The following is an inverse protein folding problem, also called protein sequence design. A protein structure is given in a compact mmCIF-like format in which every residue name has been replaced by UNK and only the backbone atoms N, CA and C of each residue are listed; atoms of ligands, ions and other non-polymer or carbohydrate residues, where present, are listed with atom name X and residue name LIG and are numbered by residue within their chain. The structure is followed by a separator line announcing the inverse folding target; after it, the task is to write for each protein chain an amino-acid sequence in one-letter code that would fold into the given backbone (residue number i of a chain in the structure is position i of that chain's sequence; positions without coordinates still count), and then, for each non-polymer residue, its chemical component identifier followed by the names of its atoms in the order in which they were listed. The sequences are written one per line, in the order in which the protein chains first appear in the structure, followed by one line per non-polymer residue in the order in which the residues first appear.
data_IF_450016087086
#
_entry.id   IF_450016087086
#
_cell.length_a   1.000
_cell.length_b   1.000
_cell.length_c   1.000
_cell.angle_alpha   90.00
_cell.angle_beta   90.00
_cell.angle_gamma   90.00
#
_symmetry.space_group_name_H-M   'P 1'
#
loop_
_entity.id
_entity.type
_entity.pdbx_description
1 polymer ?
#
# COMPACT_ATOMS: atom_id res chain seq x y z
N UNK A 1 2.43 14.02 3.73
CA UNK A 1 3.02 13.09 4.56
C UNK A 1 3.24 11.95 3.07
N UNK A 2 3.41 11.20 2.26
CA UNK A 2 3.37 9.98 1.07
C UNK A 2 3.57 9.06 1.73
N UNK A 3 2.92 8.74 2.79
CA UNK A 3 2.85 7.55 3.24
C UNK A 3 2.25 6.50 2.92
N UNK A 4 2.86 5.22 2.11
CA UNK A 4 2.52 4.11 0.66
C UNK A 4 2.76 4.63 -0.53
N UNK A 5 3.48 5.37 -0.47
CA UNK A 5 3.84 6.08 -1.89
C UNK A 5 4.42 5.02 -3.16
N UNK A 6 3.16 4.73 -3.86
CA UNK A 6 3.65 3.43 -4.66
C UNK A 6 4.47 3.47 -5.93
N UNK A 7 5.04 2.97 -6.42
CA UNK A 7 5.81 3.85 -7.69
C UNK A 7 4.85 3.83 -8.92
N UNK A 8 3.84 3.17 -8.91
CA UNK A 8 2.69 2.95 -9.77
C UNK A 8 1.41 2.45 -9.13
N UNK A 9 0.36 3.09 -9.91
CA UNK A 9 -1.06 2.47 -10.00
C UNK A 9 -1.68 1.71 -11.12
N UNK A 10 -2.13 0.64 -10.85
CA UNK A 10 -2.69 0.26 -12.19
C UNK A 10 -4.43 0.40 -11.96
N UNK A 11 -5.41 1.01 -12.85
CA UNK A 11 -6.48 0.72 -12.88
C UNK A 11 -6.71 0.02 -14.78
N UNK A 12 -7.22 -1.34 -14.57
CA UNK A 12 -7.81 -2.49 -15.51
C UNK A 12 -8.93 -2.28 -15.91
N UNK A 13 -9.66 -1.80 -16.71
CA UNK A 13 -11.52 -2.28 -16.71
C UNK A 13 -11.39 -3.53 -18.12
N UNK A 14 -12.07 -4.40 -17.73
CA UNK A 14 -12.69 -5.44 -18.90
C UNK A 14 -14.39 -5.42 -18.82
N UNK A 15 -14.82 -4.90 -19.99
CA UNK A 15 -15.70 -4.52 -20.27
C UNK A 15 -16.89 -5.62 -21.29
N UNK A 16 -17.79 -6.50 -21.04
CA UNK A 16 -18.50 -7.02 -22.31
C UNK A 16 -19.59 -6.32 -21.94
N UNK A 17 -20.19 -5.59 -23.65
CA UNK A 17 -21.96 -4.95 -23.64
C UNK A 17 -22.23 -5.61 -25.23
N UNK A 18 -22.92 -6.17 -24.85
CA UNK A 18 -24.53 -6.32 -25.98
C UNK A 18 -25.74 -5.78 -25.56
N UNK A 19 -26.34 -5.75 -26.70
CA UNK A 19 -27.79 -5.04 -26.83
C UNK A 19 -28.58 -5.37 -25.49
N UNK A 20 -28.94 -3.87 -24.69
CA UNK A 20 -29.51 -4.26 -23.30
C UNK A 20 -28.70 -4.86 -21.93
N UNK A 21 -27.52 -5.60 -22.26
CA UNK A 21 -27.03 -5.95 -21.17
C UNK A 21 -25.33 -5.95 -21.22
N UNK A 22 -24.42 -5.38 -19.79
CA UNK A 22 -23.33 -4.63 -19.90
C UNK A 22 -22.77 -5.34 -18.79
N UNK A 23 -21.85 -6.25 -18.46
CA UNK A 23 -20.68 -6.98 -17.48
C UNK A 23 -19.21 -6.24 -17.26
N UNK A 24 -19.11 -5.68 -16.64
CA UNK A 24 -17.70 -4.60 -16.38
C UNK A 24 -17.19 -5.18 -15.08
N UNK A 25 -15.51 -5.70 -15.23
CA UNK A 25 -14.76 -5.90 -14.36
C UNK A 25 -13.61 -4.89 -13.97
N UNK A 26 -13.47 -4.61 -12.51
CA UNK A 26 -12.36 -3.76 -13.07
C UNK A 26 -11.37 -4.09 -11.84
N UNK A 27 -10.02 -4.30 -11.98
CA UNK A 27 -9.07 -4.61 -11.50
C UNK A 27 -8.34 -3.49 -11.04
N UNK A 28 -8.04 -3.03 -9.49
CA UNK A 28 -6.83 -2.16 -8.96
C UNK A 28 -5.11 -2.76 -8.43
N UNK A 29 -4.83 -2.72 -9.15
CA UNK A 29 -3.18 -3.03 -8.49
C UNK A 29 -2.82 -1.78 -7.76
N UNK A 30 -2.13 -2.36 -6.69
CA UNK A 30 -1.24 -1.48 -5.97
C UNK A 30 0.40 -2.76 -5.30
N UNK A 31 0.91 -2.12 -6.52
CA UNK A 31 2.31 -2.86 -5.79
C UNK A 31 2.95 -2.92 -4.63
N UNK A 32 4.21 -3.83 -4.26
CA UNK A 32 4.18 -3.70 -2.82
C UNK A 32 5.33 -2.18 -2.63
N UNK A 33 5.09 -1.34 -1.62
CA UNK A 33 6.15 -0.33 -1.01
C UNK A 33 6.94 -0.86 -0.05
N UNK A 34 7.48 0.32 0.54
CA UNK A 34 8.28 0.90 1.06
C UNK A 34 7.55 1.83 2.59
N UNK A 35 8.36 1.62 3.98
CA UNK A 35 7.58 2.01 4.65
C UNK A 35 7.99 3.65 4.81
N UNK A 36 6.96 4.14 5.16
CA UNK A 36 7.85 5.96 5.14
C UNK A 36 8.83 6.03 5.63
N UNK A 37 9.13 5.62 6.98
CA UNK A 37 10.48 5.48 7.54
C UNK A 37 11.85 4.68 6.77
N UNK A 38 11.45 4.04 5.72
CA UNK A 38 12.76 3.63 5.45
C UNK A 38 13.00 4.12 3.87
N UNK A 39 12.04 4.97 3.23
CA UNK A 39 12.14 5.87 2.17
C UNK A 39 12.81 7.13 2.67
N UNK A 40 12.85 7.78 4.08
CA UNK A 40 13.63 8.58 4.62
C UNK A 40 14.90 8.03 4.61
N UNK A 41 14.97 7.16 5.10
CA UNK A 41 16.51 6.49 5.57
C UNK A 41 17.40 6.38 4.34
N UNK A 42 16.43 5.78 3.24
CA UNK A 42 17.46 5.58 1.94
C UNK A 42 17.52 6.52 1.59
N UNK A 43 16.95 8.02 1.83
CA UNK A 43 17.44 9.37 1.06
C UNK A 43 18.62 10.00 1.55
N UNK A 44 18.51 9.36 3.03
CA UNK A 44 19.37 9.95 3.32
C UNK A 44 20.97 9.05 3.48
N UNK A 45 20.33 7.40 3.30
CA UNK A 45 21.72 6.84 2.85
C UNK A 45 22.45 7.53 1.51
N UNK A 46 21.99 7.72 0.31
CA UNK A 46 21.88 7.79 -0.77
C UNK A 46 22.80 9.37 -0.81
N UNK A 47 22.47 10.35 -0.14
CA UNK A 47 22.81 11.73 0.59
C UNK A 47 24.34 11.24 0.78
N UNK A 48 24.48 10.67 2.11
CA UNK A 48 25.93 10.00 2.77
C UNK A 48 26.95 9.40 2.28
N UNK A 49 26.33 8.89 1.12
CA UNK A 49 27.53 7.47 0.07
C UNK A 49 27.91 8.81 -0.97
N UNK A 50 26.98 9.54 -1.22
CA UNK A 50 27.25 10.99 -2.12
C UNK A 50 28.58 11.58 -1.71
N UNK A 51 28.30 12.36 -0.27
CA UNK A 51 29.25 13.26 0.44
C UNK A 51 30.70 12.24 0.80
N UNK A 52 30.52 11.10 0.85
CA UNK A 52 31.71 10.32 1.37
C UNK A 52 32.26 10.40 0.07
N UNK A 53 31.95 9.62 -0.94
CA UNK A 53 32.63 9.27 -2.35
C UNK A 53 32.88 11.02 -2.88
N UNK A 54 32.35 12.17 -2.66
CA UNK A 54 33.18 13.67 -3.22
C UNK A 54 33.83 14.19 -1.96
N UNK A 55 33.29 13.83 -1.01
CA UNK A 55 34.63 14.67 0.28
C UNK A 55 33.50 15.80 0.64
N UNK A 56 32.04 16.48 -0.13
CA UNK A 56 32.37 17.70 0.22
C UNK A 56 30.37 17.03 0.57
N UNK A 57 30.02 18.49 1.14
CA UNK A 57 28.35 18.24 1.97
C UNK A 57 28.49 18.05 3.39
N UNK A 58 27.17 17.36 3.65
CA UNK A 58 27.51 17.60 4.88
C UNK A 58 26.61 15.93 5.40
N UNK A 59 27.61 15.08 6.40
CA UNK A 59 26.76 13.85 6.47
C UNK A 59 25.29 13.82 7.41
N UNK A 60 24.63 13.11 7.37
CA UNK A 60 22.89 13.35 8.16
C UNK A 60 23.17 11.96 8.83
N UNK A 61 22.40 12.64 9.73
CA UNK A 61 22.53 10.92 10.79
C UNK A 61 21.23 10.13 10.61
N UNK A 62 21.21 8.96 10.77
CA UNK A 62 19.98 7.98 10.30
C UNK A 62 20.04 6.54 11.27
N UNK A 63 18.36 6.50 11.52
CA UNK A 63 18.77 4.76 12.48
C UNK A 63 18.60 4.12 11.49
N UNK A 64 18.99 2.67 11.93
CA UNK A 64 18.32 1.63 11.11
C UNK A 64 17.14 1.28 11.40
N UNK A 65 16.41 0.81 10.25
CA UNK A 65 14.74 0.10 10.20
C UNK A 65 14.63 -1.01 10.41
N UNK A 66 13.62 -1.09 11.32
CA UNK A 66 13.05 -2.69 11.30
C UNK A 66 11.33 -2.98 10.23
N UNK A 67 10.91 -1.85 10.12
CA UNK A 67 10.19 -2.14 9.22
C UNK A 67 10.10 -2.55 7.94
N UNK A 68 8.91 -3.60 8.11
CA UNK A 68 8.27 -4.46 7.03
C UNK A 68 7.83 -3.62 5.60
N UNK A 69 8.26 -4.22 4.43
CA UNK A 69 7.84 -4.03 2.72
C UNK A 69 6.26 -4.15 3.43
N UNK A 70 5.64 -3.51 2.86
CA UNK A 70 4.13 -3.31 2.79
C UNK A 70 3.56 -3.88 1.01
N UNK A 71 2.95 -4.85 1.28
CA UNK A 71 2.24 -5.92 0.88
C UNK A 71 1.67 -5.53 -0.34
N UNK A 72 1.66 -5.88 -1.94
CA UNK A 72 0.84 -5.56 -2.97
C UNK A 72 -0.21 -5.68 -2.63
N UNK A 73 -1.32 -5.25 -2.84
CA UNK A 73 -2.59 -5.07 -3.04
C UNK A 73 -3.78 -4.85 -4.63
N UNK A 74 -4.84 -6.00 -4.40
CA UNK A 74 -5.80 -6.15 -5.61
C UNK A 74 -6.79 -6.56 -5.06
N UNK A 75 -7.75 -5.56 -5.93
CA UNK A 75 -9.52 -5.44 -5.72
C UNK A 75 -9.46 -5.43 -6.58
N UNK A 76 -10.49 -6.74 -6.89
CA UNK A 76 -11.70 -6.79 -8.23
C UNK A 76 -12.93 -5.71 -7.90
N UNK A 77 -13.11 -5.06 -8.44
CA UNK A 77 -15.29 -4.87 -8.71
C UNK A 77 -16.07 -5.39 -10.22
N UNK A 78 -16.87 -5.95 -9.34
CA UNK A 78 -17.87 -6.70 -10.83
C UNK A 78 -19.03 -5.59 -10.61
N UNK A 79 -19.48 -5.29 -11.63
CA UNK A 79 -20.86 -4.43 -11.92
C UNK A 79 -21.12 -5.04 -13.21
N UNK A 80 -22.76 -5.12 -13.05
CA UNK A 80 -23.30 -5.23 -14.34
C UNK A 80 -24.39 -4.27 -14.40
N UNK A 81 -25.00 -4.32 -15.72
CA UNK A 81 -26.27 -3.18 -16.02
C UNK A 81 -27.14 -4.02 -17.10
N UNK A 82 -28.44 -4.34 -16.87
CA UNK A 82 -29.74 -4.88 -17.58
C UNK A 82 -31.17 -3.51 -18.08
N UNK A 83 -30.63 -3.35 -18.92
CA UNK A 83 -31.75 -2.92 -20.09
C UNK A 83 -33.34 -3.51 -19.87
N UNK A 84 -34.19 -3.75 -18.66
CA UNK A 84 -35.44 -4.92 -18.94
C UNK A 84 -35.91 -4.53 -20.40
N UNK A 85 -36.93 -3.02 -20.59
CA UNK A 85 -37.37 -2.65 -21.65
C UNK A 85 -36.89 -1.19 -21.33
N UNK A 86 -37.60 -0.60 -22.63
CA UNK A 86 -37.79 0.98 -22.94
C UNK A 86 -37.77 1.58 -21.84
N UNK A 87 -38.85 1.43 -20.33
CA UNK A 87 -38.96 1.89 -19.38
C UNK A 87 -38.00 1.35 -18.06
N UNK A 88 -37.31 0.45 -18.04
CA UNK A 88 -36.67 -0.17 -17.31
C UNK A 88 -35.02 -0.55 -17.35
N UNK A 89 -34.64 0.20 -16.50
CA UNK A 89 -33.09 -0.52 -16.42
C UNK A 89 -32.47 -0.55 -15.11
N UNK A 90 -32.17 -2.02 -14.85
CA UNK A 90 -31.21 -2.02 -13.55
C UNK A 90 -30.13 -2.17 -13.66
N UNK A 91 -29.02 -1.87 -12.46
CA UNK A 91 -27.66 -2.10 -12.34
C UNK A 91 -27.52 -2.88 -10.64
N UNK A 92 -26.56 -3.82 -10.29
CA UNK A 92 -25.83 -4.17 -9.39
C UNK A 92 -24.64 -4.26 -9.80
N UNK A 93 -23.78 -4.92 -8.51
CA UNK A 93 -22.49 -4.99 -8.56
C UNK A 93 -21.85 -5.23 -6.99
N UNK A 94 -20.10 -5.63 -6.82
CA UNK A 94 -19.69 -6.20 -5.78
C UNK A 94 -18.58 -5.25 -6.02
N UNK A 95 -18.16 -4.36 -5.08
CA UNK A 95 -17.01 -4.15 -4.63
C UNK A 95 -16.27 -5.21 -4.06
N UNK A 96 -15.02 -4.88 -4.10
CA UNK A 96 -13.71 -6.19 -3.73
C UNK A 96 -15.02 -7.24 -3.37
N UNK A 97 -14.90 -7.84 -4.69
CA UNK A 97 -15.58 -8.99 -5.53
C UNK A 97 -14.50 -10.39 -4.39
N UNK A 98 -14.15 -10.50 -4.20
CA UNK A 98 -12.70 -11.50 -3.60
C UNK A 98 -12.79 -11.24 -2.05
N UNK A 99 -12.91 -10.09 -1.18
CA UNK A 99 -13.25 -9.94 -0.11
C UNK A 99 -11.84 -10.02 0.35
N UNK A 100 -10.98 -9.09 -0.25
CA UNK A 100 -9.89 -8.75 -0.11
C UNK A 100 -9.35 -7.80 1.36
N UNK A 101 -8.89 -8.65 2.12
CA UNK A 101 -8.39 -7.74 3.70
C UNK A 101 -7.66 -6.61 3.13
N UNK A 102 -7.78 -5.01 3.75
CA UNK A 102 -6.51 -4.09 3.55
C UNK A 102 -5.21 -4.85 4.34
N UNK A 103 -4.25 -4.00 4.14
CA UNK A 103 -2.27 -4.72 3.96
C UNK A 103 -2.39 -3.56 5.39
N UNK A 104 -1.64 -4.30 6.39
CA UNK A 104 -0.87 -3.63 7.20
C UNK A 104 -0.24 -2.81 6.84
N UNK A 105 0.52 -1.69 7.36
CA UNK A 105 1.10 -0.46 6.37
C UNK A 105 2.31 -0.32 7.95
N UNK A 106 1.87 -0.72 9.25
CA UNK A 106 2.83 -0.48 10.51
C UNK A 106 3.67 -1.70 10.77
N UNK A 107 3.64 -2.71 9.72
CA UNK A 107 4.63 -3.82 10.55
C UNK A 107 6.27 -3.87 10.70
N UNK A 108 6.74 -4.15 12.09
CA UNK A 108 8.06 -4.08 12.35
C UNK A 108 8.35 -5.06 12.63
N UNK A 109 9.39 -6.24 12.45
CA UNK A 109 10.57 -7.24 13.28
C UNK A 109 10.68 -6.31 14.86
N UNK A 110 11.20 -5.34 14.69
CA UNK A 110 11.31 -4.35 15.91
C UNK A 110 13.01 -4.71 16.27
N UNK A 111 13.28 -4.80 17.43
CA UNK A 111 15.22 -5.04 17.57
C UNK A 111 15.07 -5.67 19.08
N UNK A 112 14.54 -6.96 19.23
CA UNK A 112 14.02 -7.71 20.29
C UNK A 112 15.19 -7.70 21.19
N UNK A 113 15.39 -7.89 22.34
CA UNK A 113 16.24 -7.89 23.61
C UNK A 113 16.83 -9.03 23.81
N UNK A 114 18.37 -9.10 23.43
CA UNK A 114 19.30 -9.70 22.89
C UNK A 114 19.77 -9.22 21.90
N UNK A 115 19.41 -8.26 21.25
CA UNK A 115 20.05 -8.07 19.73
C UNK A 115 21.04 -7.24 20.07
N UNK A 116 22.31 -6.90 19.58
CA UNK A 116 23.15 -5.88 19.49
C UNK A 116 23.10 -5.07 18.41
N UNK A 117 22.21 -4.11 19.24
CA UNK A 117 22.02 -2.82 18.78
C UNK A 117 23.62 -2.05 18.37
N UNK A 118 24.36 -2.35 18.85
CA UNK A 118 25.99 -1.12 18.10
C UNK A 118 26.06 -1.59 16.78
N UNK A 119 25.71 -3.04 16.78
CA UNK A 119 26.11 -4.15 15.69
C UNK A 119 25.78 -3.48 14.47
N UNK A 120 24.05 -2.74 14.47
CA UNK A 120 22.99 -2.38 13.75
C UNK A 120 23.68 -1.49 12.23
N UNK A 121 24.72 -0.71 13.06
CA UNK A 121 25.63 0.51 11.99
C UNK A 121 26.55 -0.25 11.82
N UNK A 122 27.33 -1.57 12.24
CA UNK A 122 28.32 -1.98 11.75
C UNK A 122 28.25 -2.19 10.21
N UNK A 123 29.26 -1.45 9.50
CA UNK A 123 29.60 -1.35 7.70
C UNK A 123 28.30 -1.07 6.97
N UNK A 124 27.39 0.21 7.90
CA UNK A 124 26.58 0.72 6.83
C UNK A 124 27.42 2.58 6.82
N UNK A 125 26.63 3.20 5.91
CA UNK A 125 27.45 4.06 5.33
C UNK A 125 27.21 5.45 6.60
N UNK A 126 28.49 5.87 6.61
CA UNK A 126 28.50 6.68 7.37
C UNK A 126 27.02 7.75 8.03
N UNK A 127 27.26 8.02 9.37
CA UNK A 127 25.79 8.55 9.71
C UNK A 127 25.34 7.66 10.07
N UNK A 128 25.18 6.29 10.32
CA UNK A 128 24.18 5.65 10.91
C UNK A 128 24.44 5.88 12.35
N UNK A 129 22.97 5.80 13.03
CA UNK A 129 23.20 6.02 14.68
C UNK A 129 22.47 4.84 14.72
N UNK A 130 23.08 4.03 15.96
CA UNK A 130 22.53 2.68 16.37
C UNK A 130 21.20 3.34 17.24
N UNK A 131 20.15 2.54 17.53
CA UNK A 131 19.05 2.85 18.97
C UNK A 131 19.48 2.59 19.74
N UNK A 132 18.69 3.07 20.94
CA UNK A 132 19.36 3.19 22.09
C UNK A 132 18.73 2.23 22.87
N UNK A 133 17.00 1.72 22.47
CA UNK A 133 16.53 1.29 23.25
C UNK A 133 15.99 0.04 22.27
N UNK A 134 15.50 -1.67 22.81
CA UNK A 134 14.94 -2.50 22.03
C UNK A 134 13.56 -1.99 22.00
N UNK A 135 13.46 -2.78 20.75
CA UNK A 135 11.55 -2.46 20.32
C UNK A 135 11.21 -4.07 20.12
N UNK A 136 9.89 -4.41 20.08
CA UNK A 136 8.89 -5.16 20.60
C UNK A 136 8.86 -5.72 18.48
N UNK A 137 8.30 -6.89 18.43
CA UNK A 137 7.80 -7.13 16.90
C UNK A 137 6.46 -6.40 17.14
N UNK A 138 6.47 -5.50 16.27
CA UNK A 138 4.86 -4.85 15.87
C UNK A 138 3.95 -5.65 14.37
N UNK A 139 3.43 -6.48 15.05
CA UNK A 139 2.37 -7.40 14.12
C UNK A 139 1.56 -6.34 12.85
N UNK A 140 1.63 -4.98 13.25
CA UNK A 140 0.89 -3.78 12.73
C UNK A 140 -0.39 -3.68 12.59
N UNK A 141 -0.93 -5.01 13.62
CA UNK A 141 -2.53 -5.06 13.75
C UNK A 141 -3.36 -4.02 13.47
N UNK A 142 -4.84 -4.01 12.62
CA UNK A 142 -5.66 -2.58 13.01
C UNK A 142 -4.96 -1.25 12.53
N UNK A 143 -3.89 -1.34 11.65
CA UNK A 143 -2.96 0.02 11.43
C UNK A 143 -3.06 -0.62 9.93
N UNK A 144 -3.74 0.37 9.12
CA UNK A 144 -4.05 0.87 7.25
C UNK A 144 -4.28 1.57 6.70
N UNK A 145 -3.69 2.10 5.78
CA UNK A 145 -3.95 2.96 5.15
C UNK A 145 -5.49 3.66 4.35
N UNK A 146 -6.00 4.26 5.21
CA UNK A 146 -8.09 3.97 4.62
C UNK A 146 -7.91 4.99 3.39
N UNK A 147 -7.01 5.49 2.88
CA UNK A 147 -6.99 6.29 2.11
C UNK A 147 -6.56 5.51 0.62
N UNK A 148 -5.96 4.18 0.74
CA UNK A 148 -5.13 3.66 -0.63
C UNK A 148 -6.15 1.95 -0.81
N UNK A 149 -6.65 1.40 0.92
CA UNK A 149 -6.95 0.28 1.25
C UNK A 149 -8.49 0.09 1.47
N UNK A 150 -9.12 -0.63 1.35
CA UNK A 150 -10.27 -1.05 0.72
C UNK A 150 -10.56 -1.25 2.65
N UNK A 151 -10.93 -0.82 3.63
CA UNK A 151 -11.29 -1.46 5.02
C UNK A 151 -13.06 -1.82 5.26
N UNK A 152 -13.63 -1.65 4.17
CA UNK A 152 -15.10 -2.27 4.55
C UNK A 152 -14.99 -3.24 3.79
N UNK A 153 -14.52 -4.00 3.22
CA UNK A 153 -14.51 -5.44 2.78
C UNK A 153 -15.43 -5.47 1.34
N UNK A 154 -15.96 -6.43 0.69
CA UNK A 154 -16.94 -6.95 0.16
C UNK A 154 -18.08 -6.26 0.37
N UNK A 155 -18.71 -5.50 -0.95
CA UNK A 155 -19.41 -4.49 -0.51
C UNK A 155 -20.40 -4.49 -1.81
N UNK A 156 -21.83 -5.07 -1.44
CA UNK A 156 -23.10 -5.46 -2.81
C UNK A 156 -23.68 -3.85 -2.84
N UNK A 157 -24.19 -3.38 -3.93
CA UNK A 157 -24.89 -2.53 -4.48
C UNK A 157 -26.43 -2.91 -5.45
N UNK A 158 -26.95 -2.44 -5.66
CA UNK A 158 -28.38 -2.35 -6.60
C UNK A 158 -28.56 -0.91 -6.90
N UNK A 159 -29.28 -0.59 -8.06
CA UNK A 159 -30.20 0.05 -8.57
C UNK A 159 -31.18 -0.23 -9.50
N UNK A 160 -32.30 0.70 -9.69
CA UNK A 160 -33.12 0.76 -10.90
C UNK A 160 -33.61 2.15 -11.20
N UNK A 161 -33.29 2.07 -12.58
CA UNK A 161 -33.94 3.44 -13.43
C UNK A 161 -35.41 3.24 -14.25
N UNK A 162 -36.02 3.94 -14.28
CA UNK A 162 -37.83 3.84 -14.24
C UNK A 162 -37.92 5.01 -14.95
N UNK A 163 -38.31 4.90 -16.31
CA UNK A 163 -38.84 5.70 -17.07
C UNK A 163 -40.14 6.17 -17.36
N UNK A 164 -40.80 7.27 -17.73
CA UNK A 164 -42.56 7.96 -17.26
C UNK A 164 -42.83 8.44 -18.79
#
# INVERSE_FOLDING_TARGET
FNGGAYKYRLLTNLAYNVSGFNVNLRWRHLPSAIAATDASTNATIANNQGVVASGSGVLLSYAPSSARQIAAYDTFDLSASWTVNDRVSLRAGIDNLLDKQPVLTAVSDGFPQGTNLNALCTGQVAGCTPPTSYSLPNAGLGTTNTGFYDVMGRRYFVGARVLF
#
